data_IF_149231417589
#
_entry.id   IF_149231417589
#
_cell.length_a   1.000
_cell.length_b   1.000
_cell.length_c   1.000
_cell.angle_alpha   90.00
_cell.angle_beta   90.00
_cell.angle_gamma   90.00
#
_symmetry.space_group_name_H-M   'P 1'
#
loop_
_entity.id
_entity.type
_entity.pdbx_description
1 polymer ?
#
# COMPACT_ATOMS: atom_id res chain seq x y z
N UNK A 1 -0.40 -8.06 -12.45
CA UNK A 1 -0.42 -8.37 -13.72
C UNK A 1 0.07 -8.69 -15.14
N UNK A 2 1.06 -10.05 -14.54
CA UNK A 2 2.23 -11.77 -14.86
C UNK A 2 2.88 -11.04 -15.79
N UNK A 3 3.30 -10.03 -15.88
CA UNK A 3 4.18 -9.28 -17.18
C UNK A 3 5.84 -10.36 -16.84
N UNK A 4 6.16 -10.31 -15.69
CA UNK A 4 7.33 -10.88 -15.21
C UNK A 4 7.20 -12.21 -15.67
N UNK A 5 6.13 -12.90 -15.96
CA UNK A 5 5.98 -14.38 -16.42
C UNK A 5 6.30 -14.01 -18.02
N UNK A 6 5.43 -13.16 -18.53
CA UNK A 6 5.52 -13.06 -20.02
C UNK A 6 6.85 -12.44 -20.56
N UNK A 7 7.72 -11.98 -20.10
CA UNK A 7 8.83 -11.60 -20.73
C UNK A 7 10.08 -12.27 -20.03
N UNK A 8 9.76 -13.41 -19.44
CA UNK A 8 11.11 -14.05 -19.13
C UNK A 8 11.81 -15.05 -19.73
N UNK A 9 12.85 -15.11 -20.45
CA UNK A 9 13.43 -16.08 -21.88
C UNK A 9 13.09 -17.27 -21.32
N UNK A 10 13.52 -17.56 -20.37
CA UNK A 10 13.46 -19.21 -19.60
C UNK A 10 11.87 -19.83 -19.60
N UNK A 11 11.00 -18.87 -19.12
CA UNK A 11 9.43 -19.50 -19.08
C UNK A 11 9.51 -19.67 -17.36
N UNK A 12 10.63 -19.38 -16.79
CA UNK A 12 9.76 -19.13 -15.24
C UNK A 12 8.68 -18.19 -14.58
N UNK A 13 8.38 -18.55 -14.37
CA UNK A 13 6.93 -18.27 -13.69
C UNK A 13 7.49 -17.40 -12.42
N UNK A 14 7.91 -16.98 -11.68
CA UNK A 14 8.38 -16.08 -10.85
C UNK A 14 6.98 -15.81 -10.11
N UNK A 15 6.06 -15.14 -10.59
CA UNK A 15 4.96 -14.51 -9.67
C UNK A 15 4.01 -15.47 -9.27
N UNK A 16 3.46 -16.38 -9.60
CA UNK A 16 3.14 -17.41 -9.23
C UNK A 16 3.79 -17.92 -7.92
N UNK A 17 5.08 -18.48 -8.37
CA UNK A 17 6.14 -18.83 -7.30
C UNK A 17 6.40 -18.33 -5.87
N UNK A 18 6.43 -16.62 -6.02
CA UNK A 18 6.21 -15.60 -4.86
C UNK A 18 4.72 -15.71 -4.52
N UNK A 19 3.98 -15.86 -4.63
CA UNK A 19 2.33 -16.37 -4.53
C UNK A 19 2.69 -17.75 -3.56
N UNK A 20 3.09 -18.37 -3.98
CA UNK A 20 2.88 -19.54 -3.62
C UNK A 20 3.37 -20.02 -2.06
N UNK A 21 5.19 -19.09 -2.15
CA UNK A 21 5.81 -18.44 -0.74
C UNK A 21 5.09 -18.15 0.33
N UNK A 22 4.61 -16.63 -0.33
CA UNK A 22 4.03 -16.03 0.50
C UNK A 22 2.80 -16.40 1.21
N UNK A 23 1.88 -17.21 0.58
CA UNK A 23 0.84 -18.31 1.09
C UNK A 23 1.42 -19.29 2.42
N UNK A 24 2.60 -19.52 2.24
CA UNK A 24 3.16 -20.80 2.83
C UNK A 24 3.67 -19.57 4.16
N UNK A 25 4.05 -18.61 3.87
CA UNK A 25 4.38 -17.50 5.14
C UNK A 25 3.46 -17.22 6.18
N UNK A 26 2.52 -16.26 5.44
CA UNK A 26 0.98 -16.06 5.78
C UNK A 26 0.26 -16.84 6.50
N UNK A 27 0.40 -18.81 6.31
CA UNK A 27 -0.02 -19.86 7.04
C UNK A 27 0.26 -20.32 8.32
N UNK A 28 1.78 -19.72 8.22
CA UNK A 28 3.01 -20.15 9.49
C UNK A 28 2.83 -21.47 9.33
N UNK A 29 3.27 -21.92 8.08
CA UNK A 29 3.26 -23.22 7.79
C UNK A 29 5.28 -24.13 7.89
N UNK A 30 5.10 -24.87 8.51
CA UNK A 30 6.14 -25.75 9.99
C UNK A 30 7.22 -25.76 8.73
N UNK A 31 7.21 -26.17 7.52
CA UNK A 31 8.17 -26.76 6.71
C UNK A 31 8.87 -25.65 6.12
N UNK A 32 8.04 -24.44 6.42
CA UNK A 32 9.03 -23.48 5.65
C UNK A 32 9.70 -22.64 6.83
N UNK A 33 9.46 -22.86 8.27
CA UNK A 33 10.00 -21.75 9.45
C UNK A 33 9.78 -20.61 9.54
N UNK A 34 7.72 -20.96 9.05
CA UNK A 34 7.31 -19.45 9.40
C UNK A 34 6.76 -19.22 10.28
N UNK A 35 6.78 -18.08 10.57
CA UNK A 35 6.19 -17.56 12.26
C UNK A 35 4.86 -17.17 12.35
N UNK A 36 3.58 -17.31 12.81
CA UNK A 36 2.45 -16.94 12.85
C UNK A 36 2.70 -15.17 13.04
N UNK A 37 1.76 -14.78 12.07
CA UNK A 37 1.96 -13.10 12.28
C UNK A 37 1.43 -12.74 13.74
N UNK A 38 1.72 -11.74 14.42
CA UNK A 38 0.90 -10.98 15.78
C UNK A 38 -0.51 -10.81 15.45
N UNK A 39 -1.17 -11.03 16.40
CA UNK A 39 -2.43 -10.82 16.06
C UNK A 39 -3.42 -9.54 15.98
N UNK A 40 -2.72 -8.27 16.70
CA UNK A 40 -2.63 -7.39 16.19
C UNK A 40 -2.51 -6.98 14.61
N UNK A 41 -1.35 -7.59 14.60
CA UNK A 41 -1.21 -7.34 12.40
C UNK A 41 -2.20 -7.73 12.15
N UNK A 42 -2.82 -9.18 12.14
CA UNK A 42 -3.98 -9.46 12.02
C UNK A 42 -5.24 -8.90 11.74
N UNK A 43 -5.55 -7.93 13.02
CA UNK A 43 -6.44 -6.95 13.18
C UNK A 43 -6.55 -5.93 12.67
N UNK A 44 -5.44 -5.28 12.67
CA UNK A 44 -5.28 -3.92 11.96
C UNK A 44 -5.30 -3.91 10.39
N UNK A 45 -4.79 -5.00 9.57
CA UNK A 45 -5.09 -5.92 8.22
C UNK A 45 -6.63 -5.69 7.76
N UNK A 46 -7.22 -6.41 8.83
CA UNK A 46 -8.51 -6.73 8.84
C UNK A 46 -9.43 -5.48 8.32
N UNK A 47 -9.33 -4.63 9.45
CA UNK A 47 -9.73 -3.55 9.68
C UNK A 47 -9.70 -2.08 8.66
N UNK A 48 -7.73 -2.26 8.07
CA UNK A 48 -7.74 -1.49 6.77
C UNK A 48 -8.23 -1.95 5.57
N UNK A 49 -8.81 -3.55 5.83
CA UNK A 49 -9.26 -4.23 4.14
C UNK A 49 -10.99 -3.44 4.20
N UNK A 50 -11.36 -3.50 5.27
CA UNK A 50 -12.49 -3.52 5.46
C UNK A 50 -12.68 -1.73 4.89
N UNK A 51 -11.90 -0.79 5.71
CA UNK A 51 -11.95 0.17 5.07
C UNK A 51 -11.42 1.26 3.76
N UNK A 52 -10.49 0.38 3.51
CA UNK A 52 -10.30 0.81 2.09
C UNK A 52 -11.40 -0.13 0.98
N UNK A 53 -11.83 -1.28 1.59
CA UNK A 53 -13.31 -1.74 0.38
C UNK A 53 -14.80 -0.85 0.23
N UNK A 54 -14.57 0.14 0.67
CA UNK A 54 -15.60 1.06 1.54
C UNK A 54 -14.83 2.73 0.64
N UNK A 55 -15.81 2.99 -0.24
CA UNK A 55 -15.35 4.43 -0.89
C UNK A 55 -15.45 5.64 0.55
N UNK A 56 -16.64 5.42 0.58
CA UNK A 56 -16.92 6.83 1.65
C UNK A 56 -16.18 6.47 3.05
N UNK A 57 -15.54 5.27 3.53
CA UNK A 57 -14.46 5.48 4.66
C UNK A 57 -12.79 5.74 3.86
N UNK A 58 -12.65 5.28 3.22
CA UNK A 58 -11.60 5.52 2.37
C UNK A 58 -11.10 6.94 2.42
N UNK A 59 -12.61 7.48 1.61
CA UNK A 59 -12.08 9.18 1.17
C UNK A 59 -12.11 9.56 2.32
N UNK A 60 -13.30 9.70 3.54
CA UNK A 60 -13.08 10.23 4.86
C UNK A 60 -11.18 10.29 5.41
N UNK A 61 -10.88 8.60 5.24
CA UNK A 61 -10.02 8.58 5.92
C UNK A 61 -8.59 9.51 5.32
N UNK A 62 -8.48 9.31 4.11
CA UNK A 62 -8.07 10.08 3.16
C UNK A 62 -7.89 11.70 3.54
N UNK A 63 -8.98 12.72 3.91
CA UNK A 63 -8.92 14.09 4.22
C UNK A 63 -8.45 13.87 5.40
N UNK A 64 -8.41 13.32 6.15
CA UNK A 64 -7.93 13.45 7.96
C UNK A 64 -6.60 13.21 7.45
N UNK A 65 -5.78 11.88 7.18
CA UNK A 65 -4.90 11.66 7.42
C UNK A 65 -3.63 12.99 6.57
N UNK A 66 -4.47 13.40 5.55
CA UNK A 66 -4.22 14.69 4.33
C UNK A 66 -3.08 15.87 5.18
N UNK A 67 -4.04 16.71 6.26
CA UNK A 67 -3.54 17.44 6.89
C UNK A 67 -2.41 17.12 7.53
N UNK A 68 -2.16 15.74 8.53
CA UNK A 68 -1.42 15.21 9.38
C UNK A 68 -0.39 14.81 9.09
N UNK A 69 -0.25 14.23 7.23
CA UNK A 69 1.14 13.52 6.60
C UNK A 69 1.68 15.32 5.69
N UNK A 70 0.83 15.79 6.09
CA UNK A 70 1.60 16.86 5.01
C UNK A 70 2.39 17.73 6.09
N UNK A 71 2.09 17.50 7.16
CA UNK A 71 2.45 18.83 8.41
C UNK A 71 4.39 18.99 7.74
N UNK A 72 4.72 17.61 7.63
CA UNK A 72 6.74 18.05 7.64
C UNK A 72 6.88 17.86 6.03
N UNK A 73 5.87 17.93 5.78
CA UNK A 73 6.96 18.27 3.95
C UNK A 73 7.66 19.54 3.77
N UNK A 74 8.78 19.15 2.87
CA UNK A 74 9.75 20.30 2.80
C UNK A 74 10.15 20.15 1.29
N UNK A 75 9.88 20.87 0.32
CA UNK A 75 9.86 21.22 -1.11
C UNK A 75 8.99 20.30 -1.64
N UNK A 76 7.70 20.07 -0.97
CA UNK A 76 6.67 19.36 -2.15
C UNK A 76 6.89 17.78 -1.85
N UNK A 77 8.28 17.35 -1.03
CA UNK A 77 7.93 15.80 -0.62
C UNK A 77 8.09 16.29 0.69
N UNK A 78 7.28 14.24 1.14
CA UNK A 78 7.49 14.23 2.63
C UNK A 78 8.97 13.16 2.88
N UNK A 79 9.69 13.91 3.02
CA UNK A 79 10.91 12.94 3.22
C UNK A 79 11.50 12.38 4.36
N UNK A 80 10.71 12.07 5.38
CA UNK A 80 10.49 11.69 7.01
C UNK A 80 9.68 10.69 7.70
N UNK A 81 9.60 10.14 8.30
CA UNK A 81 8.65 9.16 8.87
C UNK A 81 8.95 9.04 10.16
N UNK A 82 8.29 9.03 11.45
CA UNK A 82 8.54 8.35 12.38
C UNK A 82 7.94 6.93 12.75
N UNK A 83 8.38 5.94 13.58
CA UNK A 83 7.51 4.52 13.83
C UNK A 83 7.95 3.55 12.65
N UNK A 84 7.00 2.85 12.00
CA UNK A 84 7.32 1.83 11.27
C UNK A 84 7.09 1.77 9.62
N UNK A 85 7.40 3.26 9.44
CA UNK A 85 7.47 4.04 7.79
C UNK A 85 8.76 4.12 8.00
N UNK A 86 9.84 4.29 9.05
CA UNK A 86 11.61 5.22 8.88
C UNK A 86 11.60 4.12 7.69
N UNK A 87 11.69 2.86 7.61
CA UNK A 87 12.69 2.28 6.74
C UNK A 87 12.42 2.54 5.30
N UNK A 88 11.34 2.76 4.64
CA UNK A 88 10.64 3.23 3.44
C UNK A 88 11.36 5.18 3.34
N UNK A 89 11.87 5.89 4.24
CA UNK A 89 12.10 7.19 3.99
C UNK A 89 13.71 7.00 4.06
N UNK A 90 14.01 5.57 4.40
CA UNK A 90 15.65 6.13 4.31
C UNK A 90 15.91 5.57 3.00
N UNK A 91 14.99 5.13 2.03
CA UNK A 91 15.72 5.49 -0.06
C UNK A 91 14.55 5.82 -0.58
N UNK A 92 13.57 6.31 -0.11
CA UNK A 92 12.21 6.63 -0.63
C UNK A 92 11.34 8.19 -0.23
N UNK A 93 11.11 9.38 -0.73
CA UNK A 93 10.84 10.26 -0.42
C UNK A 93 9.54 10.12 -0.93
N UNK A 94 8.23 10.54 -0.62
CA UNK A 94 7.05 10.44 -0.82
C UNK A 94 6.41 12.14 -1.64
N UNK A 95 5.78 12.16 -2.48
CA UNK A 95 5.44 13.40 -2.82
C UNK A 95 4.01 13.87 -2.00
N UNK A 96 4.22 15.55 -1.71
CA UNK A 96 2.86 15.78 -0.66
C UNK A 96 1.30 15.10 -1.20
N UNK A 97 0.61 14.82 -0.30
CA UNK A 97 -0.83 14.30 -0.60
C UNK A 97 -1.26 15.69 -1.88
N UNK A 98 -1.71 15.13 -2.47
CA UNK A 98 -2.61 16.02 -3.30
C UNK A 98 -4.10 16.92 -2.44
N UNK A 99 -4.16 18.20 -3.11
CA UNK A 99 -5.24 18.77 -2.47
C UNK A 99 -6.51 17.97 -2.99
N UNK A 100 -6.76 17.38 -4.24
CA UNK A 100 -7.83 16.84 -5.14
C UNK A 100 -7.76 15.74 -4.63
N UNK A 101 -8.33 14.16 -4.57
CA UNK A 101 -8.34 12.78 -4.89
C UNK A 101 -8.01 12.80 -6.21
N UNK A 102 -7.77 11.54 -6.80
CA UNK A 102 -7.53 11.21 -8.09
C UNK A 102 -9.34 11.31 -8.70
N UNK A 103 -10.11 10.56 -7.50
CA UNK A 103 -11.87 10.27 -7.95
C UNK A 103 -12.44 11.90 -7.78
N UNK A 104 -11.81 12.93 -6.97
CA UNK A 104 -12.11 14.25 -7.25
C UNK A 104 -11.95 14.63 -8.54
N UNK A 105 -10.09 14.75 -8.72
CA UNK A 105 -10.23 15.00 -10.14
C UNK A 105 -10.80 14.07 -11.08
N UNK A 106 -11.25 13.45 -11.49
CA UNK A 106 -11.98 11.91 -12.20
C UNK A 106 -13.49 12.95 -12.59
N UNK A 107 -14.06 13.62 -11.50
CA UNK A 107 -15.73 13.91 -11.12
C UNK A 107 -15.44 15.23 -12.34
N UNK A 108 -14.52 15.95 -11.58
CA UNK A 108 -14.64 17.42 -12.48
C UNK A 108 -13.78 17.41 -14.09
N UNK A 109 -13.32 16.09 -14.19
CA UNK A 109 -13.05 16.15 -15.99
C UNK A 109 -13.90 15.21 -16.50
N UNK A 110 -15.20 14.97 -16.29
CA UNK A 110 -16.40 14.50 -16.57
C UNK A 110 -17.13 15.64 -16.73
N UNK A 111 -17.32 16.46 -15.55
CA UNK A 111 -18.80 17.22 -15.29
C UNK A 111 -18.29 18.72 -16.76
N UNK A 112 -17.35 18.66 -17.06
CA UNK A 112 -16.68 19.41 -18.17
C UNK A 112 -16.63 19.09 -19.36
N UNK A 113 -16.85 18.02 -19.72
CA UNK A 113 -17.28 17.53 -21.81
C UNK A 113 -18.80 17.41 -21.39
#
# INVERSE_FOLDING_TARGET
CGACKSVCPVGIDHPSMFLYYRSKDVQADPDFVAKPRPAMEKQFFKGFAFAVSRSWFWNLGVKMARPFLNKNVENGFIRKMKGPFRGWFQSKDLPAMAAKTFRDRWKELKDKG
#
